data_IF_094973090213
#
_entry.id   IF_094973090213
#
_cell.length_a   1.000
_cell.length_b   1.000
_cell.length_c   1.000
_cell.angle_alpha   90.00
_cell.angle_beta   90.00
_cell.angle_gamma   90.00
#
_symmetry.space_group_name_H-M   'P 1'
#
loop_
_entity.id
_entity.type
_entity.pdbx_description
1 polymer ?
#
# COMPACT_ATOMS: atom_id res chain seq x y z
N UNK A 1 -27.74 2.25 8.99
CA UNK A 1 -27.47 1.89 8.00
C UNK A 1 -27.77 0.49 7.38
N UNK A 2 -27.85 0.64 6.31
CA UNK A 2 -28.60 -0.66 5.93
C UNK A 2 -28.04 -2.10 6.11
N UNK A 3 -28.73 -2.99 6.87
CA UNK A 3 -28.34 -3.97 7.10
C UNK A 3 -27.38 -5.30 6.26
N UNK A 4 -27.94 -5.26 4.91
CA UNK A 4 -26.74 -5.41 3.83
C UNK A 4 -26.13 -5.03 3.42
N UNK A 5 -25.29 -3.35 3.35
CA UNK A 5 -24.51 -3.02 3.10
C UNK A 5 -23.37 -3.55 4.32
N UNK A 6 -23.95 -3.48 5.73
CA UNK A 6 -22.96 -3.81 6.69
C UNK A 6 -22.83 -5.32 6.08
N UNK A 7 -23.55 -6.34 5.94
CA UNK A 7 -22.91 -7.57 5.60
C UNK A 7 -21.93 -7.65 4.14
N UNK A 8 -22.17 -6.38 3.33
CA UNK A 8 -20.44 -6.59 2.19
C UNK A 8 -19.57 -6.49 2.44
N UNK A 9 -19.88 -5.23 3.49
CA UNK A 9 -18.29 -4.41 4.34
C UNK A 9 -17.74 -5.72 5.09
N UNK A 10 -18.51 -6.41 5.68
CA UNK A 10 -17.87 -7.64 6.26
C UNK A 10 -17.49 -8.50 5.50
N UNK A 11 -18.02 -8.91 3.91
CA UNK A 11 -17.17 -10.05 3.29
C UNK A 11 -15.70 -9.37 2.92
N UNK A 12 -16.11 -8.07 2.07
CA UNK A 12 -15.10 -7.57 1.67
C UNK A 12 -13.90 -7.44 2.58
N UNK A 13 -14.12 -7.09 3.96
CA UNK A 13 -12.78 -6.93 4.83
C UNK A 13 -12.58 -7.70 4.90
N UNK A 14 -13.50 -9.19 5.09
CA UNK A 14 -12.06 -10.63 5.48
C UNK A 14 -11.50 -11.14 3.61
N UNK A 15 -12.40 -10.84 2.51
CA UNK A 15 -11.32 -10.80 1.27
C UNK A 15 -10.24 -9.86 1.38
N UNK A 16 -9.87 -8.81 1.72
CA UNK A 16 -8.83 -7.97 1.60
C UNK A 16 -8.09 -8.62 2.51
N UNK A 17 -8.46 -9.25 4.03
CA UNK A 17 -7.77 -9.53 5.05
C UNK A 17 -6.87 -10.98 4.60
N UNK A 18 -7.42 -11.70 3.42
CA UNK A 18 -7.11 -12.93 2.87
C UNK A 18 -5.77 -12.72 1.85
N UNK A 19 -6.05 -11.38 0.63
CA UNK A 19 -5.35 -10.92 -0.45
C UNK A 19 -4.30 -10.55 0.48
N UNK A 20 -3.83 -9.88 1.70
CA UNK A 20 -2.75 -8.90 2.07
C UNK A 20 -2.31 -10.11 2.88
N UNK A 21 -2.39 -11.29 3.46
CA UNK A 21 -2.41 -13.05 3.87
C UNK A 21 -1.26 -13.64 2.82
N UNK A 22 -2.11 -13.14 1.57
CA UNK A 22 -1.68 -13.96 0.11
C UNK A 22 -0.33 -13.21 -0.21
N UNK A 23 -0.46 -12.04 -0.34
CA UNK A 23 1.03 -11.19 -0.51
C UNK A 23 2.35 -11.46 0.09
N UNK A 24 1.87 -11.57 1.74
CA UNK A 24 2.92 -11.58 2.16
C UNK A 24 3.30 -13.42 2.05
N UNK A 25 2.64 -14.46 2.05
CA UNK A 25 2.98 -15.35 1.47
C UNK A 25 4.07 -15.54 0.40
N UNK A 26 3.20 -14.89 -0.19
CA UNK A 26 4.05 -14.70 -1.79
C UNK A 26 5.60 -13.99 -1.97
N UNK A 27 5.90 -12.86 -1.03
CA UNK A 27 7.22 -12.55 -0.78
C UNK A 27 7.99 -13.80 0.28
N UNK A 28 7.42 -14.32 0.45
CA UNK A 28 7.56 -15.58 1.79
C UNK A 28 8.49 -16.97 0.65
N UNK A 29 7.49 -16.90 -0.72
CA UNK A 29 8.15 -17.77 -1.30
C UNK A 29 9.33 -17.51 -2.25
N UNK A 30 9.08 -16.65 -2.84
CA UNK A 30 10.15 -15.59 -3.77
C UNK A 30 11.24 -15.64 -3.14
N UNK A 31 11.40 -14.98 -1.94
CA UNK A 31 12.83 -15.11 -1.13
C UNK A 31 13.28 -16.92 -0.73
N UNK A 32 12.45 -17.63 -0.53
CA UNK A 32 12.64 -19.29 -0.51
C UNK A 32 13.23 -20.08 -1.70
N UNK A 33 12.48 -19.85 -2.50
CA UNK A 33 12.50 -20.78 -3.75
C UNK A 33 13.02 -19.77 -4.77
N UNK A 34 12.92 -18.60 -4.99
CA UNK A 34 13.56 -17.85 -5.78
C UNK A 34 12.64 -17.35 -7.10
N UNK A 35 12.57 -16.49 -7.80
CA UNK A 35 11.68 -15.71 -8.72
C UNK A 35 10.95 -16.45 -9.60
N UNK A 36 10.88 -17.66 -9.96
CA UNK A 36 10.47 -18.13 -10.66
C UNK A 36 9.29 -19.78 -10.17
N UNK A 37 8.65 -18.97 -9.09
CA UNK A 37 7.56 -19.42 -8.01
C UNK A 37 6.10 -19.64 -8.90
N UNK A 38 5.77 -21.14 -9.32
CA UNK A 38 4.90 -21.23 -10.30
C UNK A 38 3.45 -21.25 -9.81
N UNK A 39 3.47 -20.55 -8.48
CA UNK A 39 2.02 -20.30 -7.78
C UNK A 39 1.36 -18.69 -7.88
N UNK A 40 2.45 -17.91 -8.03
CA UNK A 40 2.36 -15.96 -7.74
C UNK A 40 2.33 -15.54 -8.87
N UNK A 41 2.89 -16.25 -9.95
CA UNK A 41 2.61 -15.76 -11.14
C UNK A 41 3.52 -14.14 -11.63
N UNK A 42 4.19 -13.74 -10.89
CA UNK A 42 4.95 -12.78 -11.16
C UNK A 42 6.10 -12.42 -9.83
N UNK A 43 7.30 -11.31 -10.12
CA UNK A 43 7.76 -11.03 -9.16
C UNK A 43 7.34 -10.06 -8.50
N UNK A 44 6.58 -10.59 -6.83
CA UNK A 44 5.88 -9.60 -5.95
C UNK A 44 6.32 -8.78 -5.09
N UNK A 45 7.41 -9.20 -5.08
CA UNK A 45 8.50 -8.86 -3.84
C UNK A 45 8.89 -7.23 -5.37
N UNK A 46 9.29 -7.93 -6.41
CA UNK A 46 9.88 -5.98 -7.23
C UNK A 46 8.47 -5.36 -7.34
N UNK A 47 7.29 -5.88 -7.19
CA UNK A 47 6.50 -4.90 -8.03
C UNK A 47 5.99 -4.12 -6.25
N UNK A 48 6.30 -4.98 -4.94
CA UNK A 48 6.11 -3.93 -4.08
C UNK A 48 6.94 -3.36 -3.54
N UNK A 49 8.49 -3.35 -3.85
CA UNK A 49 9.51 -2.38 -4.26
C UNK A 49 9.06 -1.26 -4.95
N UNK A 50 8.63 -1.31 -5.99
CA UNK A 50 8.28 -0.38 -6.97
C UNK A 50 7.23 0.41 -6.18
N UNK A 51 6.20 0.39 -6.33
CA UNK A 51 5.02 0.53 -5.52
C UNK A 51 5.76 1.49 -4.20
N UNK A 52 6.51 0.73 -2.90
CA UNK A 52 7.24 1.38 -1.94
C UNK A 52 8.40 2.60 -2.61
N UNK A 53 8.58 2.50 -3.47
CA UNK A 53 9.58 4.08 -4.21
C UNK A 53 8.63 5.00 -4.74
N UNK A 54 7.59 4.33 -5.35
CA UNK A 54 6.87 5.83 -5.89
C UNK A 54 6.44 6.37 -5.08
N UNK A 55 5.60 5.72 -3.55
CA UNK A 55 5.21 6.11 -2.49
C UNK A 55 6.10 6.96 -1.91
N UNK A 56 7.20 6.83 -1.98
CA UNK A 56 8.78 7.18 -0.72
C UNK A 56 8.73 8.26 -1.87
N UNK A 57 8.89 8.87 -2.98
CA UNK A 57 9.08 9.69 -4.10
C UNK A 57 8.10 10.92 -3.88
N UNK A 58 6.75 10.34 -4.26
CA UNK A 58 5.69 10.90 -3.94
C UNK A 58 5.44 11.70 -2.52
N UNK A 59 5.64 10.79 -1.35
CA UNK A 59 5.50 10.75 0.39
C UNK A 59 6.59 12.08 0.59
N UNK A 60 7.76 12.20 0.32
CA UNK A 60 8.60 13.42 0.23
C UNK A 60 8.40 14.82 -0.07
N UNK A 61 8.24 14.58 -1.29
CA UNK A 61 7.31 16.15 -2.11
C UNK A 61 5.92 16.39 -1.54
N UNK A 62 4.99 15.37 -0.93
CA UNK A 62 4.21 15.97 -0.25
C UNK A 62 4.22 16.70 0.76
N UNK A 63 5.40 15.98 2.03
CA UNK A 63 5.93 16.63 2.90
C UNK A 63 5.91 17.74 2.87
N UNK A 64 6.99 18.00 1.59
CA UNK A 64 7.85 19.52 1.39
C UNK A 64 6.56 20.38 1.30
N UNK A 65 5.51 19.69 -0.02
CA UNK A 65 4.32 20.84 0.25
C UNK A 65 3.89 21.26 1.67
N UNK A 66 3.37 20.51 2.30
CA UNK A 66 2.56 20.35 3.40
C UNK A 66 3.63 21.92 4.17
N UNK A 67 5.19 21.66 4.68
CA UNK A 67 5.98 22.59 4.93
C UNK A 67 5.81 23.54 4.34
N UNK A 68 5.83 23.86 2.78
CA UNK A 68 5.88 24.94 2.07
C UNK A 68 4.48 25.98 2.67
N UNK A 69 3.00 24.98 2.78
CA UNK A 69 2.13 26.29 3.46
C UNK A 69 2.01 26.31 5.05
N UNK A 70 2.84 25.47 5.54
CA UNK A 70 2.86 25.92 6.96
C UNK A 70 3.78 27.11 6.94
N UNK A 71 4.71 27.26 5.87
CA UNK A 71 5.64 28.65 6.81
C UNK A 71 5.09 29.89 6.18
N UNK A 72 4.17 29.62 4.62
CA UNK A 72 3.72 30.38 4.14
C UNK A 72 2.77 31.22 5.11
N UNK A 73 2.10 30.40 5.39
CA UNK A 73 0.85 30.38 6.62
C UNK A 73 1.09 30.97 7.23
N UNK A 74 2.44 30.68 8.62
CA UNK A 74 2.61 31.31 9.71
C UNK A 74 3.66 33.15 8.85
N UNK A 75 4.00 33.04 8.13
CA UNK A 75 5.22 34.18 7.41
C UNK A 75 3.95 35.52 7.07
N UNK A 76 2.47 34.89 6.27
CA UNK A 76 1.83 35.90 5.42
C UNK A 76 0.43 36.43 6.24
N UNK A 77 -0.01 34.94 7.39
CA UNK A 77 -1.17 35.27 7.82
C UNK A 77 -1.13 35.61 9.58
N UNK A 78 0.11 35.44 10.31
CA UNK A 78 0.42 35.60 11.38
C UNK A 78 1.35 36.78 11.41
#
# INVERSE_FOLDING_TARGET
MNTWIIKIRSYLRQFIELGVLLIGVSVFAEILFGPDVAFFGSQVTTNLVSLLNSLGESGIAALIVVFAIIITYRKLLK
#
